data_IF_386084997045
#
_entry.id   IF_386084997045
#
_cell.length_a   1.000
_cell.length_b   1.000
_cell.length_c   1.000
_cell.angle_alpha   90.00
_cell.angle_beta   90.00
_cell.angle_gamma   90.00
#
_symmetry.space_group_name_H-M   'P 1'
#
loop_
_entity.id
_entity.type
_entity.pdbx_description
1 polymer ?
#
# COMPACT_ATOMS: atom_id res chain seq x y z
N UNK A 1 6.06 1.52 11.61
CA UNK A 1 5.07 1.72 11.42
C UNK A 1 4.54 3.15 10.72
N UNK A 2 4.71 3.30 9.25
CA UNK A 2 4.18 4.67 8.72
C UNK A 2 2.75 4.48 7.61
N UNK A 3 2.00 5.60 7.97
CA UNK A 3 1.24 5.87 6.75
C UNK A 3 1.70 6.31 4.92
N UNK A 4 1.37 5.91 4.27
CA UNK A 4 1.81 6.60 3.54
C UNK A 4 0.10 6.51 2.15
N UNK A 5 -0.27 7.94 1.73
CA UNK A 5 -0.60 8.58 0.61
C UNK A 5 -0.96 7.51 -0.38
N UNK A 6 -1.87 7.16 -0.99
CA UNK A 6 -1.65 6.17 -1.90
C UNK A 6 -1.29 7.55 -3.41
N UNK A 7 -1.27 8.64 -3.31
CA UNK A 7 -0.53 9.47 -4.23
C UNK A 7 0.89 9.89 -4.47
N UNK A 8 1.21 9.16 -3.33
CA UNK A 8 3.26 9.01 -3.04
C UNK A 8 3.16 8.08 -3.73
N UNK A 9 5.30 8.67 -5.02
CA UNK A 9 5.71 7.16 -5.59
C UNK A 9 6.03 6.42 -4.59
N UNK A 10 7.10 5.46 -5.03
CA UNK A 10 7.76 4.45 -4.33
C UNK A 10 9.16 5.16 -3.83
N UNK A 11 9.95 6.18 -5.11
CA UNK A 11 10.73 7.17 -4.90
C UNK A 11 10.95 7.77 -3.82
N UNK A 12 9.56 8.12 -3.47
CA UNK A 12 9.49 9.39 -1.98
C UNK A 12 9.29 8.70 -1.05
N UNK A 13 8.82 7.21 -0.72
CA UNK A 13 8.76 6.19 0.10
C UNK A 13 9.88 5.36 0.62
N UNK A 14 10.72 5.27 -0.23
CA UNK A 14 12.04 4.89 -0.06
C UNK A 14 13.07 6.20 0.46
N UNK A 15 13.11 6.88 0.07
CA UNK A 15 13.52 8.02 0.27
C UNK A 15 13.41 8.28 1.44
N UNK A 16 12.30 8.59 2.21
CA UNK A 16 11.96 8.90 3.64
C UNK A 16 12.39 7.73 4.36
N UNK A 17 12.01 6.73 4.29
CA UNK A 17 12.96 5.36 4.75
C UNK A 17 14.45 5.48 5.15
N UNK A 18 14.53 6.02 4.10
CA UNK A 18 16.27 5.90 4.31
C UNK A 18 17.26 7.31 4.68
N UNK A 19 15.62 8.32 4.98
CA UNK A 19 16.33 9.27 6.06
C UNK A 19 15.80 8.81 7.42
N UNK A 20 15.01 8.32 7.63
CA UNK A 20 14.66 7.60 9.04
C UNK A 20 15.58 6.60 9.55
N UNK A 21 16.35 5.82 8.51
CA UNK A 21 16.99 4.97 9.18
C UNK A 21 17.56 3.99 8.13
N UNK A 22 18.98 3.46 8.45
CA UNK A 22 20.07 2.55 7.07
C UNK A 22 19.26 1.34 7.77
N UNK A 23 18.50 0.68 8.48
CA UNK A 23 18.18 -0.29 8.75
C UNK A 23 16.87 -1.02 8.57
N UNK A 24 15.75 -0.01 8.14
CA UNK A 24 14.76 -0.05 7.45
C UNK A 24 14.23 -0.12 6.06
N UNK A 25 13.92 -0.89 5.86
CA UNK A 25 13.19 -1.08 4.24
C UNK A 25 11.98 -1.41 4.24
N UNK A 26 11.46 -1.58 2.37
CA UNK A 26 10.04 -2.04 2.09
C UNK A 26 9.78 -2.19 1.12
N UNK A 27 9.23 -3.88 1.11
CA UNK A 27 9.20 -4.85 -0.43
C UNK A 27 8.28 -3.82 -1.61
N UNK A 28 9.10 -3.38 -2.28
CA UNK A 28 7.81 -2.79 -3.56
C UNK A 28 9.31 -2.79 -4.90
N UNK A 29 8.50 -2.24 -6.03
CA UNK A 29 9.32 -2.49 -7.24
C UNK A 29 10.44 -1.43 -7.23
N UNK A 30 11.64 -1.47 -7.94
CA UNK A 30 12.61 -0.51 -8.35
C UNK A 30 12.41 0.49 -8.69
N UNK A 31 11.07 0.84 -9.76
CA UNK A 31 11.15 1.91 -10.73
C UNK A 31 10.05 3.17 -9.36
N UNK A 32 10.77 3.94 -9.46
CA UNK A 32 10.57 5.19 -7.96
C UNK A 32 9.18 5.78 -8.41
N UNK A 33 9.17 6.31 -10.01
CA UNK A 33 7.94 7.05 -10.43
C UNK A 33 6.24 6.11 -10.20
N UNK A 34 6.60 4.74 -9.96
CA UNK A 34 5.34 4.24 -9.55
C UNK A 34 4.36 4.51 -8.53
N UNK A 35 3.42 4.61 -8.71
CA UNK A 35 2.26 5.63 -7.37
C UNK A 35 2.34 3.89 -6.31
N UNK A 36 2.12 3.97 -5.00
CA UNK A 36 1.73 3.58 -4.23
C UNK A 36 0.95 2.98 -4.38
N UNK A 37 -0.48 3.97 -4.58
CA UNK A 37 -2.04 3.40 -4.47
C UNK A 37 -2.11 2.15 -5.28
N UNK A 38 -2.00 2.41 -6.59
CA UNK A 38 -1.96 1.09 -7.35
C UNK A 38 -1.09 -0.22 -7.44
N UNK A 39 0.37 0.39 -6.73
CA UNK A 39 1.76 -0.75 -6.73
C UNK A 39 0.85 -1.86 -5.44
N UNK A 40 0.69 -1.20 -4.47
CA UNK A 40 0.46 -2.02 -3.37
C UNK A 40 -1.14 -3.35 -3.11
N UNK A 41 -1.80 -3.33 -4.46
CA UNK A 41 -2.62 -4.17 -4.66
C UNK A 41 -2.10 -5.34 -5.38
N UNK A 42 -0.76 -5.73 -4.71
CA UNK A 42 -0.07 -6.54 -4.91
C UNK A 42 1.73 -6.19 -4.81
N UNK A 43 2.43 -5.94 -5.63
CA UNK A 43 3.76 -4.79 -5.72
C UNK A 43 4.88 -6.11 -5.27
N UNK A 44 5.54 -6.37 -6.63
CA UNK A 44 6.92 -7.62 -6.51
C UNK A 44 7.98 -6.50 -6.54
N UNK A 45 8.79 -6.78 -5.95
CA UNK A 45 10.11 -6.16 -6.35
C UNK A 45 11.21 -7.08 -5.56
N UNK A 46 12.41 -6.80 -5.60
CA UNK A 46 14.09 -7.28 -5.27
C UNK A 46 13.82 -7.78 -3.77
N UNK A 47 13.18 -7.29 -2.76
CA UNK A 47 12.71 -7.87 -1.34
C UNK A 47 11.76 -9.36 -1.31
N UNK A 48 10.91 -9.63 -2.40
CA UNK A 48 9.76 -10.13 -2.54
C UNK A 48 10.33 -11.97 -1.92
N UNK A 49 11.38 -12.46 -2.45
CA UNK A 49 11.79 -13.95 -2.08
C UNK A 49 11.65 -13.59 -0.44
N UNK A 50 12.06 -12.85 0.54
CA UNK A 50 12.40 -12.37 1.66
C UNK A 50 11.02 -12.15 2.86
N UNK A 51 10.39 -11.00 1.78
CA UNK A 51 9.28 -10.16 2.46
C UNK A 51 7.86 -10.74 1.56
N UNK A 52 7.66 -11.09 0.98
CA UNK A 52 7.18 -11.22 -0.24
C UNK A 52 6.18 -10.19 -0.92
N UNK A 53 5.04 -9.38 -1.25
CA UNK A 53 4.44 -8.53 -1.79
C UNK A 53 4.71 -7.42 -1.12
N UNK A 54 4.44 -6.72 -1.34
CA UNK A 54 4.18 -4.96 -1.18
C UNK A 54 2.66 -5.72 -0.17
N UNK A 55 1.88 -5.68 -0.68
CA UNK A 55 0.42 -5.95 -0.37
C UNK A 55 0.33 -7.00 0.86
N UNK A 56 1.16 -7.74 1.34
CA UNK A 56 1.31 -8.82 2.43
C UNK A 56 2.27 -7.87 3.57
N UNK A 57 3.02 -6.92 3.07
CA UNK A 57 3.24 -6.09 4.34
C UNK A 57 2.16 -4.44 4.67
N UNK A 58 0.75 -4.51 4.20
CA UNK A 58 -0.02 -3.76 4.55
C UNK A 58 -1.09 -4.26 5.78
N UNK A 59 -1.47 -3.62 6.94
CA UNK A 59 -1.98 -3.54 7.75
C UNK A 59 -3.00 -3.06 8.22
N UNK A 60 -3.34 -1.88 7.69
CA UNK A 60 -4.78 -0.75 7.48
C UNK A 60 -4.51 -0.14 6.52
N UNK A 61 -5.43 0.23 5.92
CA UNK A 61 -5.97 1.17 4.80
C UNK A 61 -7.29 2.02 5.27
N UNK A 62 -7.38 3.03 4.52
CA UNK A 62 -8.42 3.65 4.30
C UNK A 62 -8.91 4.11 2.44
N UNK A 63 -9.84 3.52 3.05
CA UNK A 63 -10.93 3.28 1.20
C UNK A 63 -12.16 4.26 1.38
N UNK A 64 -12.13 5.11 0.04
CA UNK A 64 -13.58 5.65 0.17
C UNK A 64 -14.44 4.77 -0.86
N UNK A 65 -15.45 4.32 -0.56
CA UNK A 65 -16.46 3.18 -1.16
C UNK A 65 -17.13 4.46 -2.49
N UNK A 66 -18.41 3.49 -2.90
CA UNK A 66 -19.22 4.07 -3.80
C UNK A 66 -20.16 5.59 -3.57
N UNK A 67 -20.52 4.92 -1.67
CA UNK A 67 -21.12 5.93 -1.03
C UNK A 67 -20.71 6.95 -0.80
N UNK A 68 -19.62 7.15 -0.99
CA UNK A 68 -18.27 8.49 -0.38
C UNK A 68 -18.31 8.43 0.80
N UNK A 69 -17.77 6.70 1.76
CA UNK A 69 -18.03 7.37 2.51
C UNK A 69 -16.14 6.61 2.77
N UNK A 70 -15.49 7.11 4.22
CA UNK A 70 -14.63 6.96 4.36
C UNK A 70 -14.27 5.60 4.97
N UNK A 71 -13.84 4.08 4.39
CA UNK A 71 -13.78 3.06 5.57
C UNK A 71 -12.26 2.99 6.07
N UNK A 72 -12.08 2.68 7.18
CA UNK A 72 -10.87 2.02 7.73
C UNK A 72 -10.74 0.51 7.71
N UNK A 73 -10.23 -0.17 8.17
CA UNK A 73 -10.19 -1.26 7.82
C UNK A 73 -11.03 -1.95 8.83
N UNK A 74 -11.54 -1.87 10.27
CA UNK A 74 -12.32 -2.10 10.63
C UNK A 74 -14.16 -1.89 10.18
N UNK A 75 -14.00 -0.92 9.10
CA UNK A 75 -14.81 -0.44 9.03
C UNK A 75 -15.06 -0.89 7.56
N UNK A 76 -14.65 -1.32 6.57
CA UNK A 76 -14.51 -1.92 5.48
C UNK A 76 -14.58 -3.24 5.82
N UNK A 77 -14.14 -3.78 6.61
CA UNK A 77 -14.58 -5.49 6.75
C UNK A 77 -13.76 -6.32 6.45
N UNK A 78 -13.24 -7.16 6.80
CA UNK A 78 -11.64 -8.39 6.36
C UNK A 78 -11.91 -8.74 5.41
N UNK A 79 -12.67 -9.31 4.47
CA UNK A 79 -13.26 -9.26 2.99
C UNK A 79 -12.85 -8.24 2.08
N UNK A 80 -13.37 -6.83 2.39
CA UNK A 80 -12.67 -5.70 1.78
C UNK A 80 -11.14 -5.50 1.51
N UNK A 81 -11.04 -5.93 2.99
CA UNK A 81 -9.30 -5.42 3.16
C UNK A 81 -8.71 -6.79 2.71
N UNK A 82 -9.43 -7.82 2.55
CA UNK A 82 -8.25 -9.00 1.88
C UNK A 82 -8.46 -8.15 0.22
N UNK A 83 -9.42 -7.95 -0.45
CA UNK A 83 -9.66 -8.14 -2.08
C UNK A 83 -8.95 -6.79 -2.04
N UNK A 84 -8.74 -5.36 -1.31
CA UNK A 84 -8.00 -4.37 -2.17
C UNK A 84 -6.19 -4.81 -2.35
N UNK A 85 -5.82 -5.77 -1.53
CA UNK A 85 -4.43 -6.33 -0.94
C UNK A 85 -4.06 -7.16 -1.97
N UNK A 86 -4.59 -7.45 -3.52
CA UNK A 86 -3.84 -7.81 -4.34
C UNK A 86 -4.95 -7.96 -5.55
N UNK A 87 -6.43 -7.87 -5.24
CA UNK A 87 -7.86 -8.08 -6.27
C UNK A 87 -7.71 -6.77 -7.11
N UNK A 88 -6.42 -6.01 -7.18
CA UNK A 88 -6.86 -4.21 -7.58
C UNK A 88 -7.43 -3.53 -7.10
N UNK A 89 -7.14 -2.52 -6.49
CA UNK A 89 -8.24 -1.29 -5.77
C UNK A 89 -8.84 -0.99 -5.83
N UNK A 90 -8.62 -0.05 -7.31
CA UNK A 90 -9.94 0.47 -7.82
C UNK A 90 -10.88 -0.36 -8.13
N UNK A 91 -10.79 -1.61 -8.35
CA UNK A 91 -12.50 -2.57 -8.25
C UNK A 91 -13.18 -2.13 -7.24
N UNK A 92 -12.74 -1.62 -5.87
CA UNK A 92 -13.35 -1.73 -4.70
C UNK A 92 -13.69 -0.50 -4.30
N UNK A 93 -13.27 0.19 -4.70
CA UNK A 93 -13.43 2.40 -4.44
C UNK A 93 -12.12 2.90 -4.51
N UNK A 94 -11.55 4.08 -4.14
CA UNK A 94 -10.60 4.68 -4.17
C UNK A 94 -9.18 4.79 -2.92
N UNK A 95 -8.86 3.89 -2.51
CA UNK A 95 -7.38 4.22 -1.83
C UNK A 95 -6.99 5.54 -1.66
N UNK A 96 -7.39 5.95 -0.56
CA UNK A 96 -6.48 7.08 0.20
C UNK A 96 -5.09 7.39 0.68
N UNK A 97 -5.09 5.85 1.65
CA UNK A 97 -3.81 5.75 2.40
C UNK A 97 -3.27 4.28 2.88
N UNK A 98 -2.34 3.64 2.61
CA UNK A 98 -2.29 2.60 3.38
C UNK A 98 -1.33 2.62 4.82
N UNK A 99 -1.24 1.99 5.45
CA UNK A 99 -0.16 2.03 6.75
C UNK A 99 0.10 0.30 7.00
#
# INVERSE_FOLDING_TARGET
MVWVQSGAQLGELFYAIARLSTHLAFPARLCPTVGVGGHFSGGFGTLVRKYSLAADNVIDDYLMDSRSRILNRKAMGGEVFWAIRGGGAGSFGIVLSLR
#
